data_IF_737511993685
#
_entry.id   IF_737511993685
#
_cell.length_a   1.000
_cell.length_b   1.000
_cell.length_c   1.000
_cell.angle_alpha   90.00
_cell.angle_beta   90.00
_cell.angle_gamma   90.00
#
_symmetry.space_group_name_H-M   'P 1'
#
loop_
_entity.id
_entity.type
_entity.pdbx_description
1 polymer ?
#
# COMPACT_ATOMS: atom_id res chain seq x y z
N UNK A 1 -41.53 -21.38 -40.60
CA UNK A 1 -40.40 -20.46 -40.64
C UNK A 1 -41.50 -19.14 -40.76
N UNK A 2 -41.54 -18.35 -39.87
CA UNK A 2 -42.31 -17.01 -39.24
C UNK A 2 -41.00 -16.06 -39.84
N UNK A 3 -41.95 -15.18 -40.56
CA UNK A 3 -41.32 -14.14 -41.10
C UNK A 3 -41.18 -13.05 -39.56
N UNK A 4 -40.02 -13.14 -39.67
CA UNK A 4 -39.38 -11.83 -38.14
C UNK A 4 -39.85 -10.27 -39.24
N UNK A 5 -41.14 -9.70 -38.40
CA UNK A 5 -41.70 -8.24 -39.30
C UNK A 5 -40.24 -7.35 -38.91
N UNK A 6 -40.12 -6.21 -39.77
CA UNK A 6 -39.15 -5.03 -39.66
C UNK A 6 -39.13 -4.49 -38.63
N UNK A 7 -40.69 -4.65 -38.11
CA UNK A 7 -41.10 -4.31 -36.75
C UNK A 7 -40.18 -4.50 -35.27
N UNK A 8 -40.50 -6.04 -35.24
CA UNK A 8 -39.93 -6.99 -34.77
C UNK A 8 -38.16 -6.51 -34.68
N UNK A 9 -37.62 -6.45 -35.79
CA UNK A 9 -36.08 -6.64 -35.98
C UNK A 9 -35.62 -4.83 -35.28
N UNK A 10 -36.21 -4.07 -36.09
CA UNK A 10 -36.18 -2.93 -35.02
C UNK A 10 -36.82 -2.74 -33.12
N UNK A 11 -37.34 -3.41 -32.96
CA UNK A 11 -37.46 -3.50 -31.47
C UNK A 11 -36.42 -4.75 -30.81
N UNK A 12 -35.36 -5.46 -31.30
CA UNK A 12 -34.91 -6.08 -30.78
C UNK A 12 -33.29 -5.35 -31.02
N UNK A 13 -33.33 -4.44 -32.03
CA UNK A 13 -31.80 -3.76 -32.06
C UNK A 13 -32.32 -2.26 -30.82
N UNK A 14 -33.43 -1.82 -30.67
CA UNK A 14 -33.27 -1.10 -29.76
C UNK A 14 -33.19 -1.59 -28.21
N UNK A 15 -33.40 -2.47 -27.85
CA UNK A 15 -32.92 -3.22 -26.60
C UNK A 15 -31.96 -3.86 -26.61
N UNK A 16 -30.42 -4.37 -27.85
CA UNK A 16 -29.97 -4.47 -27.69
C UNK A 16 -28.76 -3.31 -27.39
N UNK A 17 -29.10 -1.91 -28.26
CA UNK A 17 -28.58 -0.64 -28.09
C UNK A 17 -28.82 -0.40 -26.65
N UNK A 18 -30.09 -1.04 -25.85
CA UNK A 18 -30.17 -0.45 -24.37
C UNK A 18 -29.11 -1.30 -23.62
N UNK A 19 -29.21 -2.73 -23.83
CA UNK A 19 -28.44 -3.46 -23.21
C UNK A 19 -26.59 -3.16 -23.29
N UNK A 20 -26.09 -2.48 -24.47
CA UNK A 20 -24.97 -2.25 -24.74
C UNK A 20 -24.51 -1.21 -23.63
N UNK A 21 -25.49 0.10 -24.10
CA UNK A 21 -25.61 1.36 -22.94
C UNK A 21 -25.20 0.75 -21.81
N UNK A 22 -26.23 0.10 -20.98
CA UNK A 22 -26.09 -0.32 -19.32
C UNK A 22 -24.86 -1.06 -19.29
N UNK A 23 -24.11 -1.90 -20.19
CA UNK A 23 -22.84 -2.98 -20.22
C UNK A 23 -21.91 -1.84 -19.79
N UNK A 24 -21.44 -0.79 -21.19
CA UNK A 24 -20.70 0.41 -20.69
C UNK A 24 -20.61 1.26 -19.65
N UNK A 25 -21.98 1.61 -19.28
CA UNK A 25 -22.27 2.18 -17.54
C UNK A 25 -21.74 1.49 -16.29
N UNK A 26 -21.86 0.37 -16.35
CA UNK A 26 -20.87 -0.82 -15.85
C UNK A 26 -19.55 -1.02 -15.73
N UNK A 27 -19.16 -0.48 -16.91
CA UNK A 27 -17.95 -0.77 -16.95
C UNK A 27 -17.40 0.05 -16.51
N UNK A 28 -17.78 1.45 -16.89
CA UNK A 28 -17.16 2.74 -16.51
C UNK A 28 -17.46 3.02 -14.77
N UNK A 29 -18.18 2.68 -14.34
CA UNK A 29 -18.63 2.16 -12.88
C UNK A 29 -17.25 1.76 -11.91
N UNK A 30 -17.19 0.20 -12.95
CA UNK A 30 -15.88 -0.65 -12.59
C UNK A 30 -14.62 0.04 -12.52
N UNK A 31 -14.68 0.56 -13.78
CA UNK A 31 -13.27 1.29 -13.68
C UNK A 31 -12.62 2.25 -12.81
N UNK A 32 -14.13 3.19 -12.38
CA UNK A 32 -13.80 4.12 -11.54
C UNK A 32 -13.71 3.99 -9.80
N UNK A 33 -14.74 2.55 -9.64
CA UNK A 33 -13.97 1.92 -8.56
C UNK A 33 -12.63 1.64 -8.16
N UNK A 34 -12.00 0.91 -9.29
CA UNK A 34 -10.80 0.43 -9.82
C UNK A 34 -9.90 1.85 -9.26
N UNK A 35 -10.40 2.83 -9.88
CA UNK A 35 -9.26 3.95 -10.07
C UNK A 35 -9.30 4.70 -8.47
N UNK A 36 -10.68 4.12 -7.63
CA UNK A 36 -10.42 4.85 -6.10
C UNK A 36 -9.84 4.22 -5.37
N UNK A 37 -10.16 2.83 -5.57
CA UNK A 37 -9.28 2.05 -4.56
C UNK A 37 -7.75 2.11 -4.61
N UNK A 38 -7.23 1.73 -5.82
CA UNK A 38 -5.68 2.61 -6.18
C UNK A 38 -5.02 3.74 -5.55
N UNK A 39 -5.96 4.80 -5.68
CA UNK A 39 -5.91 6.11 -4.86
C UNK A 39 -5.90 6.17 -3.58
N UNK A 40 -6.74 5.68 -2.69
CA UNK A 40 -6.86 5.50 -1.26
C UNK A 40 -5.26 4.34 -1.42
N UNK A 41 -5.15 3.61 -1.24
CA UNK A 41 -4.16 2.66 -1.21
C UNK A 41 -2.71 3.31 -1.67
N UNK A 42 -2.54 4.44 -2.12
CA UNK A 42 -1.59 5.05 -2.51
C UNK A 42 -1.49 6.14 -1.35
N UNK A 43 -2.75 7.17 -1.11
CA UNK A 43 -3.07 7.50 0.27
C UNK A 43 -2.65 6.80 1.61
N UNK A 44 -2.64 5.31 1.59
CA UNK A 44 -2.49 5.44 3.20
C UNK A 44 -0.78 4.47 2.81
N UNK A 45 -0.27 4.48 1.52
CA UNK A 45 1.21 4.31 1.45
C UNK A 45 2.03 5.27 1.62
N UNK A 46 1.70 6.44 0.93
CA UNK A 46 2.39 8.01 1.52
C UNK A 46 2.06 7.96 2.68
N UNK A 47 1.20 7.93 3.98
CA UNK A 47 0.63 8.31 4.56
C UNK A 47 1.55 7.39 6.20
N UNK A 48 2.22 5.66 5.59
CA UNK A 48 2.75 5.52 6.67
C UNK A 48 4.38 5.44 6.30
N UNK A 49 4.43 5.97 4.81
CA UNK A 49 6.04 6.38 5.13
C UNK A 49 6.00 7.61 5.47
N UNK A 50 5.11 8.36 5.63
CA UNK A 50 5.72 10.05 6.05
C UNK A 50 5.64 9.77 7.64
N UNK A 51 4.55 8.58 8.52
CA UNK A 51 5.02 8.16 9.71
C UNK A 51 6.28 7.48 10.19
N UNK A 52 6.82 6.68 9.11
CA UNK A 52 8.21 6.00 9.36
C UNK A 52 9.24 7.02 9.59
N UNK A 53 9.21 7.64 8.19
CA UNK A 53 10.08 8.77 8.18
C UNK A 53 10.52 9.81 9.30
N UNK A 54 9.31 10.20 10.14
CA UNK A 54 9.10 10.73 11.06
C UNK A 54 9.55 10.58 12.38
N UNK A 55 9.63 9.16 12.54
CA UNK A 55 10.34 8.46 14.03
C UNK A 55 11.97 7.94 13.17
N UNK A 56 11.66 7.95 11.97
CA UNK A 56 13.49 7.37 12.01
C UNK A 56 14.12 8.87 12.10
N UNK A 57 13.57 9.94 11.59
CA UNK A 57 14.04 11.34 12.21
C UNK A 57 14.35 11.70 13.20
N UNK A 58 13.38 11.21 14.36
CA UNK A 58 13.42 11.80 15.33
C UNK A 58 14.12 10.60 16.28
N UNK A 59 14.48 9.70 16.13
CA UNK A 59 15.35 8.47 16.70
C UNK A 59 16.65 9.04 16.59
N UNK A 60 17.34 8.40 17.75
CA UNK A 60 18.99 8.39 18.13
C UNK A 60 19.29 10.02 17.75
N UNK A 61 18.26 10.93 18.14
CA UNK A 61 18.88 12.35 18.47
C UNK A 61 18.86 13.01 16.52
N UNK A 62 18.46 11.90 15.39
CA UNK A 62 18.51 12.97 14.66
C UNK A 62 19.74 12.00 13.28
N UNK A 63 20.31 11.26 13.98
CA UNK A 63 21.44 10.46 13.62
C UNK A 63 21.34 9.49 12.38
N UNK A 64 20.24 9.04 12.71
CA UNK A 64 19.43 8.56 11.32
C UNK A 64 19.15 8.78 9.94
N UNK A 65 19.06 8.69 8.89
CA UNK A 65 19.05 8.68 8.15
C UNK A 65 18.20 7.67 7.30
N UNK A 66 16.91 7.73 6.37
CA UNK A 66 16.27 6.66 5.66
C UNK A 66 16.12 7.10 4.07
N UNK A 67 16.23 5.70 3.47
CA UNK A 67 16.41 6.20 1.70
C UNK A 67 14.41 4.76 1.54
N UNK A 68 13.79 5.72 1.06
CA UNK A 68 12.34 4.96 1.40
C UNK A 68 11.91 4.55 -0.32
N UNK A 69 11.46 3.64 -0.41
CA UNK A 69 11.21 3.37 -2.05
C UNK A 69 9.46 2.67 -1.84
N UNK A 70 8.46 2.96 -2.82
CA UNK A 70 7.16 2.38 -2.65
C UNK A 70 6.92 2.21 -3.89
N UNK A 71 5.85 0.86 -4.00
CA UNK A 71 5.36 0.19 -5.44
C UNK A 71 3.78 0.19 -4.97
N UNK A 72 3.07 0.13 -6.34
CA UNK A 72 2.05 -0.26 -6.13
C UNK A 72 1.66 -0.73 -6.96
N UNK A 73 0.72 -1.72 -6.24
CA UNK A 73 -0.04 -2.87 -7.05
C UNK A 73 -1.29 -2.58 -6.94
N UNK A 74 -2.39 -3.39 -7.61
CA UNK A 74 -3.70 -3.37 -7.97
C UNK A 74 -4.56 -3.88 -6.49
N UNK A 75 -3.80 -4.71 -5.79
CA UNK A 75 -4.31 -5.42 -4.80
C UNK A 75 -3.64 -4.85 -3.21
N UNK A 76 -2.36 -4.35 -3.30
CA UNK A 76 -1.93 -4.03 -2.38
C UNK A 76 -0.12 -2.73 -3.01
N UNK A 77 -0.10 -2.00 -1.82
CA UNK A 77 1.53 -1.54 -1.70
C UNK A 77 2.15 -2.00 -0.95
N UNK A 78 3.38 -2.31 -1.73
CA UNK A 78 4.84 -2.40 -0.53
C UNK A 78 5.33 -0.91 0.08
N UNK A 79 6.05 -0.84 1.21
CA UNK A 79 6.59 0.49 1.12
C UNK A 79 7.83 -0.39 1.62
N UNK A 80 8.95 0.21 1.63
CA UNK A 80 10.33 -0.40 2.07
C UNK A 80 11.73 0.93 2.48
N UNK A 81 11.53 0.77 3.74
CA UNK A 81 12.84 2.09 4.43
C UNK A 81 14.38 1.17 4.66
N UNK A 82 15.00 1.52 4.38
CA UNK A 82 16.64 1.29 4.11
C UNK A 82 17.16 2.55 5.29
N UNK A 83 17.39 1.92 6.63
CA UNK A 83 17.35 2.92 7.54
C UNK A 83 19.60 2.90 7.54
N UNK A 84 20.02 3.86 7.90
CA UNK A 84 21.17 3.69 8.18
C UNK A 84 21.63 4.75 9.53
N UNK A 85 22.96 4.60 10.11
CA UNK A 85 23.63 5.79 10.22
C UNK A 85 23.95 7.04 9.71
N UNK A 86 23.88 8.27 9.79
CA UNK A 86 24.87 9.19 8.97
C UNK A 86 25.94 9.30 8.85
N UNK A 87 26.84 8.94 7.02
CA UNK A 87 27.69 8.59 7.56
C UNK A 87 28.34 7.45 7.12
N UNK A 88 27.19 6.51 7.24
CA UNK A 88 27.19 4.75 7.24
C UNK A 88 27.16 4.51 5.95
N UNK A 89 27.65 3.67 4.95
CA UNK A 89 27.85 3.22 3.75
C UNK A 89 26.31 2.17 4.00
N UNK A 90 26.75 1.29 4.77
CA UNK A 90 25.61 -0.37 5.14
C UNK A 90 24.30 0.24 5.92
N UNK A 91 23.55 -0.25 5.44
CA UNK A 91 22.22 -0.32 5.98
C UNK A 91 21.92 -0.81 7.43
N UNK A 92 21.51 -0.27 8.35
CA UNK A 92 21.57 -1.08 9.66
C UNK A 92 20.34 -2.16 10.04
N UNK A 93 19.10 -1.55 9.41
CA UNK A 93 17.78 -1.49 9.45
C UNK A 93 16.84 -1.58 8.22
N UNK A 94 16.48 -2.94 7.41
CA UNK A 94 15.51 -2.56 6.22
C UNK A 94 13.97 -2.85 7.10
N UNK A 95 13.27 -2.09 7.08
CA UNK A 95 11.75 -1.75 7.21
C UNK A 95 10.96 -1.83 5.50
N UNK A 96 10.23 -3.45 6.09
CA UNK A 96 9.47 -3.43 4.98
C UNK A 96 7.72 -3.66 5.48
N UNK A 97 6.96 -2.78 5.02
CA UNK A 97 5.37 -2.47 4.91
C UNK A 97 5.04 -3.16 3.57
N UNK A 98 3.77 -4.39 4.17
CA UNK A 98 2.54 -4.27 2.85
C UNK A 98 1.72 -3.80 3.34
N UNK A 99 1.16 -3.57 2.86
CA UNK A 99 -0.66 -2.48 3.12
C UNK A 99 -1.18 -3.46 1.85
N UNK A 100 -2.36 -4.30 2.16
CA UNK A 100 -2.94 -4.89 1.44
C UNK A 100 -4.33 -3.90 1.41
N UNK A 101 -5.02 -3.76 0.34
CA UNK A 101 -6.34 -3.03 -0.01
C UNK A 101 -7.48 -3.11 0.47
N UNK A 102 -7.22 -4.73 0.91
CA UNK A 102 -8.59 -5.24 2.58
C UNK A 102 -7.66 -5.79 3.75
N UNK A 103 -7.98 -5.49 4.82
CA UNK A 103 -7.47 -6.22 6.07
C UNK A 103 -6.28 -5.97 6.68
N UNK A 104 -5.43 -6.37 6.87
CA UNK A 104 -4.43 -6.06 8.34
C UNK A 104 -3.20 -5.92 7.07
N UNK A 105 -2.51 -4.55 7.42
CA UNK A 105 -0.94 -4.45 6.65
C UNK A 105 0.23 -5.02 7.63
N UNK A 106 1.00 -5.66 6.95
CA UNK A 106 1.70 -6.46 7.97
C UNK A 106 3.53 -5.29 7.66
N UNK A 107 3.87 -5.51 9.27
CA UNK A 107 5.42 -4.46 8.73
C UNK A 107 6.56 -5.78 9.64
N UNK A 108 7.60 -5.72 8.44
CA UNK A 108 8.73 -6.64 8.73
C UNK A 108 10.14 -5.48 9.16
N UNK A 109 10.85 -5.41 10.44
CA UNK A 109 11.96 -4.98 10.05
C UNK A 109 12.85 -5.89 10.85
N UNK A 110 13.79 -5.86 9.72
CA UNK A 110 15.32 -6.74 9.74
C UNK A 110 16.85 -5.96 9.41
N UNK A 111 17.32 -6.66 10.22
CA UNK A 111 19.03 -6.20 10.16
C UNK A 111 19.42 -6.59 9.02
N UNK A 112 19.95 -5.37 7.84
CA UNK A 112 20.49 -5.87 6.84
C UNK A 112 21.72 -6.25 7.06
N UNK A 113 23.03 -6.20 8.08
CA UNK A 113 24.04 -7.17 8.57
C UNK A 113 23.66 -8.57 9.32
N UNK A 114 22.85 -9.50 8.71
CA UNK A 114 22.94 -10.45 9.77
C UNK A 114 21.37 -11.21 9.67
N UNK A 115 20.76 -10.93 8.75
CA UNK A 115 19.06 -11.22 8.77
C UNK A 115 18.65 -11.66 10.49
N UNK A 116 18.81 -10.78 11.17
CA UNK A 116 17.93 -10.94 12.58
C UNK A 116 16.96 -10.12 12.71
N UNK A 117 15.48 -10.42 12.33
CA UNK A 117 14.23 -10.33 12.24
C UNK A 117 14.06 -9.80 13.60
N UNK A 118 13.91 -8.46 13.70
CA UNK A 118 13.42 -7.37 15.09
C UNK A 118 12.29 -7.64 15.19
N UNK A 119 11.21 -8.11 14.15
CA UNK A 119 9.54 -7.39 14.51
C UNK A 119 9.08 -8.34 12.98
N UNK A 120 8.28 -8.82 13.11
CA UNK A 120 7.36 -9.49 12.24
C UNK A 120 6.04 -9.47 12.62
N UNK A 121 4.97 -8.77 12.09
CA UNK A 121 3.65 -8.54 12.54
C UNK A 121 2.69 -7.47 11.85
N UNK A 122 1.50 -8.10 11.97
CA UNK A 122 -0.22 -7.14 11.92
C UNK A 122 -0.65 -6.02 11.99
N UNK A 123 -0.86 -5.20 11.71
CA UNK A 123 -1.66 -4.00 11.59
C UNK A 123 -2.53 -3.31 11.23
N UNK A 124 -3.38 -3.19 12.00
CA UNK A 124 -4.68 -2.29 11.82
C UNK A 124 -4.27 -1.17 11.06
N UNK A 125 -4.15 -0.79 10.02
CA UNK A 125 -3.78 0.38 9.24
C UNK A 125 -4.97 1.17 8.58
N UNK A 126 -6.10 1.89 9.52
CA UNK A 126 -6.90 2.25 8.38
C UNK A 126 -6.85 3.76 7.90
N UNK A 127 -6.09 4.32 8.53
CA UNK A 127 -5.88 5.66 7.08
C UNK A 127 -4.72 6.49 7.60
N UNK A 128 -3.56 6.26 8.25
CA UNK A 128 -1.84 6.60 7.66
C UNK A 128 -1.32 7.72 8.94
N UNK A 129 -2.08 7.78 10.06
CA UNK A 129 -1.57 8.64 11.08
C UNK A 129 -2.00 7.42 12.00
N UNK A 130 -0.11 6.62 12.33
CA UNK A 130 -0.49 5.52 12.98
C UNK A 130 0.43 5.25 14.51
N UNK A 131 -0.21 5.54 15.61
CA UNK A 131 0.52 5.46 16.69
C UNK A 131 0.84 4.23 16.58
N UNK A 132 0.20 2.95 16.38
CA UNK A 132 0.75 1.46 16.47
C UNK A 132 1.62 1.24 15.51
N UNK A 133 2.22 1.74 14.21
CA UNK A 133 3.22 1.97 13.54
C UNK A 133 4.26 2.35 13.84
N UNK A 134 4.23 3.70 14.21
CA UNK A 134 5.54 4.86 14.88
C UNK A 134 5.65 4.15 15.88
N UNK A 135 4.74 3.29 17.26
CA UNK A 135 5.27 2.55 18.23
C UNK A 135 6.09 1.52 18.02
N UNK A 136 5.60 0.80 16.95
CA UNK A 136 6.57 -0.50 17.13
C UNK A 136 7.64 -0.23 16.28
N UNK A 137 7.74 0.51 15.41
CA UNK A 137 8.84 0.85 14.44
C UNK A 137 10.04 1.36 15.55
N UNK A 138 9.47 2.25 16.22
CA UNK A 138 10.54 2.74 17.47
C UNK A 138 11.26 1.96 18.36
N UNK A 139 10.46 1.26 18.58
CA UNK A 139 10.76 -0.34 19.42
C UNK A 139 11.80 -1.44 18.74
N UNK A 140 11.17 -1.52 17.10
CA UNK A 140 12.39 -2.37 16.17
C UNK A 140 13.57 -1.46 16.44
N UNK A 141 13.69 0.16 15.91
CA UNK A 141 14.93 0.71 16.14
C UNK A 141 15.98 0.37 17.52
N UNK A 142 15.03 1.11 18.25
CA UNK A 142 15.74 0.24 20.01
C UNK A 142 16.43 -0.73 20.09
N UNK A 143 15.81 -2.01 19.30
CA UNK A 143 16.82 -3.44 19.69
C UNK A 143 17.71 -3.17 18.43
N UNK A 144 17.89 -2.83 17.59
CA UNK A 144 18.42 -2.51 16.11
C UNK A 144 20.16 -1.63 16.91
N UNK A 145 19.70 -0.72 17.50
CA UNK A 145 20.43 -0.04 18.06
C UNK A 145 21.54 -0.44 19.43
N UNK A 146 21.33 -1.53 20.02
CA UNK A 146 21.44 -1.94 20.88
C UNK A 146 22.81 -3.04 20.98
N UNK A 147 24.00 -2.78 21.13
CA UNK A 147 25.34 -3.58 21.10
C UNK A 147 24.64 -5.12 21.32
N UNK A 148 25.16 -5.57 20.35
CA UNK A 148 25.54 -7.04 20.83
C UNK A 148 25.69 -7.69 22.11
#
# INVERSE_FOLDING_TARGET
MGNINKDEILLMLERMEDELMLAEVERMAGLAEAGAVRTELAQRADAALRTCTAVIARAQGGCLVSEASRKLFDTHAGVTLEVRLRGAADSLLTVSLHLPSEGEASLVAERSSGGLRYFSGKLTLPSGAEPQLSAMLSQALEHALQPA
#
